data_IF_637765729838
#
_entry.id   IF_637765729838
#
_cell.length_a   1.000
_cell.length_b   1.000
_cell.length_c   1.000
_cell.angle_alpha   90.00
_cell.angle_beta   90.00
_cell.angle_gamma   90.00
#
_symmetry.space_group_name_H-M   'P 1'
#
loop_
_entity.id
_entity.type
_entity.pdbx_description
1 polymer ?
#
# COMPACT_ATOMS: atom_id res chain seq x y z
N UNK A 1 4.67 -8.68 1.44
CA UNK A 1 5.04 -7.23 1.00
C UNK A 1 4.53 -5.79 2.10
N UNK A 2 5.85 -5.21 2.24
CA UNK A 2 5.56 -3.90 3.67
C UNK A 2 5.30 -2.77 3.50
N UNK A 3 4.17 -1.98 3.62
CA UNK A 3 3.88 -0.52 3.67
C UNK A 3 4.96 0.34 3.68
N UNK A 4 5.41 0.34 4.77
CA UNK A 4 6.72 1.03 5.03
C UNK A 4 7.78 1.57 3.94
N UNK A 5 8.17 0.41 3.15
CA UNK A 5 8.99 -0.37 2.08
C UNK A 5 8.43 1.07 0.93
N UNK A 6 6.71 0.86 0.58
CA UNK A 6 6.64 1.12 -0.37
C UNK A 6 6.21 2.79 0.28
N UNK A 7 5.64 3.36 0.96
CA UNK A 7 6.21 4.87 1.58
C UNK A 7 7.16 5.46 0.78
N UNK A 8 8.55 4.21 1.10
CA UNK A 8 9.58 5.27 0.95
C UNK A 8 9.88 4.99 -0.74
N UNK A 9 9.29 4.58 -1.37
CA UNK A 9 9.24 3.95 -2.72
C UNK A 9 9.07 5.62 -4.12
N UNK A 10 9.65 6.05 -5.12
CA UNK A 10 9.16 7.02 -5.24
C UNK A 10 8.28 6.72 -6.57
N UNK A 11 7.06 7.80 -6.83
CA UNK A 11 5.50 7.59 -7.32
C UNK A 11 5.78 6.52 -8.43
N UNK A 12 6.75 6.68 -9.36
CA UNK A 12 6.74 6.52 -10.45
C UNK A 12 6.71 4.72 -10.28
N UNK A 13 8.16 4.22 -9.65
CA UNK A 13 8.08 2.80 -9.47
C UNK A 13 6.77 2.25 -8.59
N UNK A 14 6.15 2.96 -8.12
CA UNK A 14 4.80 2.51 -7.65
C UNK A 14 3.84 2.55 -8.64
N UNK A 15 4.57 3.13 -9.50
CA UNK A 15 3.08 2.87 -10.94
C UNK A 15 3.43 1.87 -11.69
N UNK A 16 4.60 1.79 -11.84
CA UNK A 16 5.51 0.49 -12.72
C UNK A 16 5.07 -0.67 -12.15
N UNK A 17 4.85 -0.76 -10.23
CA UNK A 17 4.61 -2.35 -9.97
C UNK A 17 3.01 -2.15 -10.51
N UNK A 18 2.40 -1.00 -9.86
CA UNK A 18 0.82 -1.24 -9.72
C UNK A 18 0.35 -1.83 -11.31
N UNK A 19 1.03 -1.01 -12.45
CA UNK A 19 1.07 -1.79 -13.84
C UNK A 19 1.44 -3.31 -14.03
N UNK A 20 2.29 -3.37 -13.32
CA UNK A 20 3.16 -4.85 -13.65
C UNK A 20 2.24 -6.23 -13.01
N UNK A 21 1.01 -5.95 -11.81
CA UNK A 21 0.17 -6.45 -11.00
C UNK A 21 -1.21 -6.26 -11.90
N UNK A 22 -1.56 -5.70 -12.56
CA UNK A 22 -2.86 -5.29 -13.76
C UNK A 22 -3.74 -4.66 -13.07
N UNK A 23 -3.21 -3.91 -12.46
CA UNK A 23 -3.48 -2.46 -11.72
C UNK A 23 -4.49 -1.28 -12.68
N UNK A 24 -5.33 -1.66 -12.64
CA UNK A 24 -5.60 -0.27 -14.05
C UNK A 24 -5.84 1.02 -13.15
N UNK A 25 -6.30 2.13 -13.79
CA UNK A 25 -6.71 3.18 -13.05
C UNK A 25 -5.75 4.26 -12.66
N UNK A 26 -4.74 4.18 -12.37
CA UNK A 26 -3.75 4.41 -11.73
C UNK A 26 -3.22 6.11 -12.08
N UNK A 27 -3.47 6.19 -13.57
CA UNK A 27 -2.68 7.88 -13.77
C UNK A 27 -3.41 8.74 -13.35
N UNK A 28 -3.79 8.81 -12.24
CA UNK A 28 -4.14 10.68 -11.50
C UNK A 28 -4.51 10.15 -9.80
N UNK A 29 -4.26 8.78 -9.22
CA UNK A 29 -4.39 8.40 -8.02
C UNK A 29 -3.85 8.91 -7.00
N UNK A 30 -3.99 9.12 -5.95
CA UNK A 30 -2.82 10.02 -4.55
C UNK A 30 -1.89 8.86 -4.62
N UNK A 31 -0.72 8.63 -4.38
CA UNK A 31 0.27 7.86 -3.67
C UNK A 31 0.31 6.93 -2.95
N UNK A 32 -0.60 7.63 -1.80
CA UNK A 32 -1.34 6.73 -0.77
C UNK A 32 -2.56 5.68 -1.18
N UNK A 33 -3.43 6.07 -1.94
CA UNK A 33 -4.76 5.42 -2.91
C UNK A 33 -3.53 4.21 -3.60
N UNK A 34 -2.83 4.58 -3.99
CA UNK A 34 -2.11 3.81 -5.06
C UNK A 34 -0.99 2.01 -4.31
N UNK A 35 -0.51 2.80 -3.19
CA UNK A 35 0.06 1.96 -2.23
C UNK A 35 -0.97 0.87 -2.09
N UNK A 36 -2.45 1.49 -1.19
CA UNK A 36 -3.59 0.84 -1.16
C UNK A 36 -3.47 0.13 -2.08
N UNK A 37 -4.03 0.24 -3.57
CA UNK A 37 -4.12 -0.79 -4.51
C UNK A 37 -3.24 -2.04 -4.40
N UNK A 38 -1.79 -1.77 -4.37
CA UNK A 38 -0.88 -2.96 -4.37
C UNK A 38 -0.92 -3.58 -3.36
N UNK A 39 -1.06 -2.92 -2.35
CA UNK A 39 -1.10 -3.77 -0.45
C UNK A 39 -2.07 -4.68 -0.99
N UNK A 40 -3.63 -4.21 -1.38
CA UNK A 40 -4.75 -5.03 -2.14
C UNK A 40 -4.84 -5.98 -2.39
N UNK A 41 -3.80 -5.93 -4.19
CA UNK A 41 -3.98 -6.48 -5.21
C UNK A 41 -2.98 -7.80 -4.40
N UNK A 42 -1.90 -7.52 -3.81
CA UNK A 42 -1.20 -8.68 -3.30
C UNK A 42 -1.51 -9.47 -2.23
N UNK A 43 -2.74 -8.65 -1.35
CA UNK A 43 -3.28 -9.73 -0.05
C UNK A 43 -4.59 -10.90 -0.97
N UNK A 44 -4.57 -10.16 -2.03
CA UNK A 44 -6.09 -10.82 -2.83
C UNK A 44 -4.86 -11.78 -3.43
N UNK A 45 -3.98 -12.18 -3.91
CA UNK A 45 -3.31 -13.43 -4.45
C UNK A 45 -2.56 -14.45 -3.33
N UNK A 46 -3.52 -14.02 -2.05
CA UNK A 46 -2.88 -15.11 -1.08
C UNK A 46 -1.70 -14.80 -0.30
N UNK A 47 -0.96 -13.66 -0.49
CA UNK A 47 0.14 -13.45 -0.15
C UNK A 47 -0.39 -12.73 1.14
N UNK A 48 1.19 -11.86 2.15
CA UNK A 48 1.22 -11.75 3.31
C UNK A 48 1.13 -10.30 3.00
N UNK A 49 1.04 -9.75 3.80
CA UNK A 49 1.55 -8.04 3.72
C UNK A 49 1.82 -7.36 5.53
N UNK A 50 2.58 -6.80 5.04
CA UNK A 50 3.54 -6.27 6.74
C UNK A 50 2.97 -5.19 7.02
N UNK A 51 3.31 -4.35 8.03
CA UNK A 51 3.23 -3.15 8.31
C UNK A 51 3.73 -2.65 9.84
N UNK A 52 4.38 -1.81 9.95
CA UNK A 52 5.22 -1.04 10.76
C UNK A 52 4.68 0.21 11.75
N UNK A 53 4.77 0.60 12.71
CA UNK A 53 4.21 2.00 12.91
C UNK A 53 4.49 1.91 14.46
N UNK A 54 4.25 3.51 15.23
CA UNK A 54 4.11 3.82 16.84
C UNK A 54 2.49 2.87 16.87
N UNK A 55 2.11 2.44 17.61
CA UNK A 55 0.94 2.07 18.65
C UNK A 55 0.42 3.64 19.23
N UNK A 56 -0.70 3.93 19.08
CA UNK A 56 -1.27 5.19 19.80
C UNK A 56 -2.95 4.66 20.07
N UNK A 57 -3.04 4.59 21.60
CA UNK A 57 -4.10 4.03 22.06
C UNK A 57 -5.27 5.53 22.37
N UNK A 58 -6.55 5.21 21.30
CA UNK A 58 -7.32 6.56 21.22
C UNK A 58 -8.21 6.74 23.19
N UNK A 59 -9.01 7.47 23.34
CA UNK A 59 -9.44 7.50 24.46
C UNK A 59 -10.73 6.07 24.93
N UNK A 60 -11.58 5.95 23.64
CA UNK A 60 -11.97 4.63 23.09
C UNK A 60 -11.90 3.13 22.60
N UNK A 61 -10.21 3.37 23.86
CA UNK A 61 -9.53 1.97 23.64
C UNK A 61 -8.85 1.09 22.69
N UNK A 62 -9.35 2.07 21.46
CA UNK A 62 -8.65 1.46 20.12
C UNK A 62 -7.41 1.99 19.84
N UNK A 63 -6.13 1.39 19.12
CA UNK A 63 -4.79 1.85 18.56
C UNK A 63 -4.00 0.95 17.73
#
# INVERSE_FOLDING_TARGET
MNLSELKSMPANRLMELAESMGIEGIARIKKQDLIFSILKSHAKSGEDIYGDGVLEILQDGFG
#
